data_IF_498405597500
#
_entry.id   IF_498405597500
#
_cell.length_a   1.000
_cell.length_b   1.000
_cell.length_c   1.000
_cell.angle_alpha   90.00
_cell.angle_beta   90.00
_cell.angle_gamma   90.00
#
_symmetry.space_group_name_H-M   'P 1'
#
loop_
_entity.id
_entity.type
_entity.pdbx_description
1 polymer ?
#
# COMPACT_ATOMS: atom_id res chain seq x y z
N UNK A 1 19.80 19.17 -6.90
CA UNK A 1 18.34 18.69 -7.25
C UNK A 1 17.93 18.82 -8.25
N UNK A 2 17.69 17.93 -8.85
CA UNK A 2 16.35 18.32 -10.19
C UNK A 2 15.60 18.85 -10.46
N UNK A 3 14.96 19.63 -10.82
CA UNK A 3 13.17 20.78 -10.70
C UNK A 3 12.29 19.58 -10.93
N UNK A 4 12.55 18.47 -11.39
CA UNK A 4 11.36 17.29 -11.51
C UNK A 4 11.28 16.38 -10.26
N UNK A 5 12.77 16.46 -10.03
CA UNK A 5 12.95 15.63 -8.44
C UNK A 5 12.39 16.66 -6.82
N UNK A 6 12.20 17.63 -7.48
CA UNK A 6 11.50 18.68 -6.14
C UNK A 6 10.07 18.77 -6.57
N UNK A 7 10.02 18.89 -7.82
CA UNK A 7 8.15 18.45 -8.08
C UNK A 7 7.86 17.29 -7.74
N UNK A 8 8.13 16.38 -8.07
CA UNK A 8 7.66 14.80 -7.83
C UNK A 8 8.16 14.49 -6.17
N UNK A 9 8.81 14.90 -5.50
CA UNK A 9 8.93 14.67 -4.43
C UNK A 9 7.55 15.40 -3.52
N UNK A 10 7.42 17.13 -3.72
CA UNK A 10 6.32 18.00 -2.74
C UNK A 10 5.36 17.76 -3.79
N UNK A 11 5.15 16.86 -4.85
CA UNK A 11 3.33 16.33 -4.90
C UNK A 11 3.32 14.81 -4.39
N UNK A 12 4.34 13.91 -3.53
CA UNK A 12 4.10 13.13 -2.97
C UNK A 12 4.16 13.63 -1.44
N UNK A 13 4.61 14.62 -0.97
CA UNK A 13 4.34 15.22 0.77
C UNK A 13 2.65 15.71 0.38
N UNK A 14 1.85 16.17 -0.50
CA UNK A 14 1.01 17.03 -0.75
C UNK A 14 -0.41 15.62 -0.84
N UNK A 15 0.31 14.82 -1.43
CA UNK A 15 -0.67 13.61 -1.75
C UNK A 15 -1.04 12.77 0.22
N UNK A 16 0.52 12.77 1.05
CA UNK A 16 0.55 12.23 2.41
C UNK A 16 -0.07 13.04 2.83
N UNK A 17 -0.01 14.76 2.73
CA UNK A 17 -0.88 15.55 4.01
C UNK A 17 -1.96 15.51 3.78
N UNK A 18 -2.76 15.48 2.40
CA UNK A 18 -4.32 14.68 2.15
C UNK A 18 -4.48 13.23 2.70
N UNK A 19 -4.05 12.55 2.57
CA UNK A 19 -3.74 11.02 3.05
C UNK A 19 -4.50 10.98 4.48
N UNK A 20 -3.53 11.37 5.40
CA UNK A 20 -3.49 11.70 7.01
C UNK A 20 -4.50 12.48 7.19
N UNK A 21 -5.06 13.94 6.31
CA UNK A 21 -5.97 14.62 6.90
C UNK A 21 -7.44 14.06 6.70
N UNK A 22 -7.14 13.01 5.69
CA UNK A 22 -8.21 12.20 5.55
C UNK A 22 -8.44 10.96 6.51
N UNK A 23 -7.32 10.59 6.71
CA UNK A 23 -7.62 9.40 7.69
C UNK A 23 -7.80 9.86 9.61
N UNK A 24 -7.57 10.91 9.84
CA UNK A 24 -7.85 11.92 10.97
C UNK A 24 -9.41 11.87 10.85
N UNK A 25 -10.10 12.52 9.85
CA UNK A 25 -11.49 12.32 9.44
C UNK A 25 -12.12 10.94 9.60
N UNK A 26 -11.28 9.96 9.14
CA UNK A 26 -12.23 8.62 8.89
C UNK A 26 -12.27 8.82 10.11
N UNK A 27 -11.37 8.52 11.26
CA UNK A 27 -11.08 8.06 12.76
C UNK A 27 -11.84 8.71 14.06
N UNK A 28 -12.16 9.82 13.43
CA UNK A 28 -13.70 10.64 13.44
C UNK A 28 -14.24 9.94 13.52
N UNK A 29 -14.93 9.30 12.40
CA UNK A 29 -16.26 9.07 12.23
C UNK A 29 -16.56 7.77 12.14
N UNK A 30 -15.80 6.65 12.97
CA UNK A 30 -15.76 5.29 13.32
C UNK A 30 -17.18 4.73 13.52
N UNK A 31 -17.94 5.14 13.52
CA UNK A 31 -19.41 4.73 13.58
C UNK A 31 -19.61 4.50 12.59
N UNK A 32 -19.34 4.95 11.10
CA UNK A 32 -19.57 4.27 10.07
C UNK A 32 -19.02 3.08 9.66
N UNK A 33 -19.59 1.89 8.80
CA UNK A 33 -19.30 0.70 8.69
C UNK A 33 -17.64 1.46 7.65
N UNK A 34 -16.25 0.43 7.98
CA UNK A 34 -15.44 0.55 6.89
C UNK A 34 -14.76 2.27 7.22
N UNK A 35 -15.00 2.94 7.89
CA UNK A 35 -14.39 4.08 8.51
C UNK A 35 -13.07 3.93 8.98
N UNK A 36 -12.86 2.66 10.17
CA UNK A 36 -11.64 2.88 10.68
C UNK A 36 -10.67 1.71 9.70
N UNK A 37 -11.20 1.08 9.31
CA UNK A 37 -9.87 0.41 8.00
C UNK A 37 -9.34 1.32 6.53
N UNK A 38 -10.32 2.39 6.23
CA UNK A 38 -9.82 3.17 5.47
C UNK A 38 -8.95 4.08 5.63
N UNK A 39 -9.45 4.61 7.20
CA UNK A 39 -8.24 5.33 7.69
C UNK A 39 -7.18 4.69 7.98
N UNK A 40 -6.63 3.45 8.53
CA UNK A 40 -5.46 2.58 8.29
C UNK A 40 -5.04 2.74 6.90
N UNK A 41 -5.73 1.97 6.07
CA UNK A 41 -5.19 2.46 4.51
C UNK A 41 -4.79 3.85 4.17
N UNK A 42 -5.51 4.80 4.91
CA UNK A 42 -4.91 6.24 4.18
C UNK A 42 -3.40 6.51 5.11
N UNK A 43 -2.96 5.93 6.44
CA UNK A 43 -2.07 6.14 6.81
C UNK A 43 -0.95 5.24 6.35
N UNK A 44 -1.36 4.19 5.86
CA UNK A 44 -0.53 3.21 4.91
C UNK A 44 -0.06 3.57 3.76
N UNK A 45 -0.79 4.37 3.66
CA UNK A 45 -0.31 4.91 1.94
C UNK A 45 0.58 6.29 2.34
N UNK A 46 -0.12 7.15 3.35
CA UNK A 46 1.09 8.23 3.69
C UNK A 46 2.22 7.86 4.61
N UNK A 47 2.51 6.57 4.88
CA UNK A 47 4.08 6.09 5.33
C UNK A 47 4.77 5.49 3.84
N UNK A 48 3.93 4.96 2.87
CA UNK A 48 4.73 4.92 1.93
C UNK A 48 4.61 6.22 0.81
N UNK A 49 4.15 7.00 0.59
CA UNK A 49 4.47 8.36 -0.20
C UNK A 49 5.49 9.22 0.30
N UNK A 50 5.71 9.15 1.69
CA UNK A 50 6.70 10.05 2.71
C UNK A 50 8.03 9.10 2.23
N UNK A 51 7.64 7.95 2.52
CA UNK A 51 8.85 7.02 2.32
C UNK A 51 9.86 7.10 0.82
N UNK A 52 8.77 7.31 0.28
CA UNK A 52 9.23 7.65 -1.48
C UNK A 52 9.64 8.92 -1.85
N UNK A 53 8.63 9.81 -1.02
CA UNK A 53 9.56 10.91 -1.38
C UNK A 53 10.75 11.45 -0.45
N UNK A 54 10.77 10.53 0.65
CA UNK A 54 12.53 10.58 1.04
C UNK A 54 13.45 10.27 0.22
N UNK A 55 12.82 8.92 0.03
CA UNK A 55 14.23 8.19 -1.03
C UNK A 55 14.59 8.84 -2.17
N UNK A 56 13.46 9.82 -3.25
CA UNK A 56 13.70 10.57 -4.13
C UNK A 56 14.31 11.77 -3.75
N UNK A 57 14.84 12.50 -2.24
CA UNK A 57 15.42 13.52 -1.62
C UNK A 57 16.93 13.13 -1.66
N UNK A 58 17.12 11.63 -1.21
CA UNK A 58 18.30 11.14 -1.04
C UNK A 58 19.38 11.06 -1.90
N UNK A 59 20.60 11.04 -2.16
CA UNK A 59 21.73 10.42 -3.06
C UNK A 59 22.05 9.60 -2.47
N UNK A 60 22.65 9.53 -1.26
CA UNK A 60 23.19 8.35 -0.47
C UNK A 60 22.21 7.05 -0.83
N UNK A 61 23.25 6.22 -1.09
CA UNK A 61 22.70 4.35 -1.06
C UNK A 61 22.27 4.23 0.04
N UNK A 62 22.67 4.68 1.93
CA UNK A 62 22.11 3.97 3.03
C UNK A 62 20.96 4.76 2.93
N UNK A 63 20.75 5.99 2.98
CA UNK A 63 19.69 6.91 3.01
C UNK A 63 18.21 6.22 1.87
N UNK A 64 18.81 6.16 0.62
CA UNK A 64 17.93 5.66 0.19
C UNK A 64 17.10 4.12 0.25
N UNK A 65 18.28 3.52 1.08
CA UNK A 65 17.59 1.70 1.09
C UNK A 65 17.18 1.75 2.59
N UNK A 66 17.19 2.71 3.28
CA UNK A 66 16.56 2.87 4.48
C UNK A 66 15.07 3.45 4.23
N UNK A 67 15.11 4.45 3.55
CA UNK A 67 13.63 4.92 3.23
C UNK A 67 13.43 4.08 2.15
N UNK A 68 13.88 3.40 1.41
CA UNK A 68 13.21 1.93 0.40
C UNK A 68 12.67 0.99 1.46
N UNK A 69 13.57 0.34 3.00
CA UNK A 69 12.55 -0.42 3.88
C UNK A 69 11.58 0.35 4.33
N UNK A 70 11.51 1.50 4.56
CA UNK A 70 10.74 2.15 5.59
C UNK A 70 9.73 2.20 4.46
N UNK A 71 9.05 2.94 3.49
CA UNK A 71 8.09 2.54 2.45
C UNK A 71 7.65 1.22 2.23
N UNK A 72 8.24 0.43 2.25
CA UNK A 72 7.33 -1.05 2.30
C UNK A 72 6.58 -1.29 3.69
N UNK A 73 6.79 -0.58 4.65
CA UNK A 73 6.34 -0.99 5.95
C UNK A 73 4.98 -0.56 5.16
N UNK A 74 4.87 0.37 4.74
CA UNK A 74 3.37 0.95 4.31
C UNK A 74 2.45 -0.05 3.50
N UNK A 75 3.21 -0.10 2.39
CA UNK A 75 3.46 -0.94 0.59
C UNK A 75 2.69 -2.20 1.05
N UNK A 76 3.40 -2.96 1.88
CA UNK A 76 2.86 -4.49 1.93
C UNK A 76 1.34 -4.47 2.38
N UNK A 77 0.93 -3.75 3.09
CA UNK A 77 -0.34 -4.04 3.86
C UNK A 77 -1.50 -3.59 2.86
N UNK A 78 -1.12 -2.29 2.40
CA UNK A 78 -2.07 -1.73 1.15
C UNK A 78 -3.10 -2.83 0.80
N UNK A 79 -2.90 -3.84 -0.34
CA UNK A 79 -3.75 -5.05 -0.93
C UNK A 79 -4.55 -5.37 0.45
N UNK A 80 -3.84 -5.81 1.84
CA UNK A 80 -4.59 -6.52 2.77
C UNK A 80 -5.80 -5.64 3.07
N UNK A 81 -5.46 -4.31 3.49
CA UNK A 81 -6.47 -3.07 3.61
C UNK A 81 -7.59 -2.92 2.87
N UNK A 82 -6.82 -3.39 1.80
CA UNK A 82 -8.33 -2.93 0.56
C UNK A 82 -9.54 -3.93 1.13
N UNK A 83 -8.63 -5.34 0.68
CA UNK A 83 -9.34 -6.61 0.65
C UNK A 83 -10.36 -6.67 2.33
N UNK A 84 -9.86 -6.18 3.84
CA UNK A 84 -11.00 -5.38 5.11
C UNK A 84 -11.68 -4.37 4.96
N UNK A 85 -11.30 -3.73 3.87
CA UNK A 85 -12.13 -2.16 3.53
C UNK A 85 -13.38 -3.11 2.82
N UNK A 86 -13.18 -4.30 1.81
CA UNK A 86 -14.11 -4.34 1.15
C UNK A 86 -15.33 -5.38 1.53
N UNK A 87 -14.96 -5.91 2.70
CA UNK A 87 -15.46 -6.90 3.66
C UNK A 87 -16.28 -5.90 4.88
N UNK A 88 -15.60 -4.82 5.12
CA UNK A 88 -16.32 -4.44 6.40
C UNK A 88 -17.12 -3.47 6.11
N UNK A 89 -17.27 -2.42 4.66
CA UNK A 89 -18.16 -1.70 4.00
C UNK A 89 -19.43 -2.52 3.42
N UNK A 90 -19.12 -3.78 2.89
CA UNK A 90 -20.13 -4.87 2.69
C UNK A 90 -20.72 -5.32 3.99
N UNK A 91 -20.42 -4.80 5.06
CA UNK A 91 -20.79 -5.63 6.52
C UNK A 91 -20.95 -7.09 6.00
N UNK A 92 -20.09 -7.89 5.46
CA UNK A 92 -19.44 -9.44 5.82
C UNK A 92 -18.56 -10.26 6.11
N UNK A 93 -18.76 -9.52 7.68
CA UNK A 93 -17.70 -9.85 8.14
C UNK A 93 -17.87 -11.42 8.59
N UNK A 94 -19.08 -11.99 9.17
CA UNK A 94 -19.61 -13.11 9.44
C UNK A 94 -19.00 -14.25 8.40
N UNK A 95 -18.79 -13.88 7.44
CA UNK A 95 -18.56 -15.07 6.17
C UNK A 95 -17.27 -15.43 5.95
N UNK A 96 -16.16 -14.78 6.91
CA UNK A 96 -15.04 -14.98 6.98
C UNK A 96 -14.54 -15.68 8.51
N UNK A 97 -13.56 -16.61 8.43
CA UNK A 97 -12.75 -17.24 9.59
C UNK A 97 -11.79 -16.27 10.01
N UNK A 98 -11.14 -16.27 11.38
CA UNK A 98 -9.60 -15.97 11.81
C UNK A 98 -8.64 -16.63 11.05
N UNK A 99 -8.15 -17.34 10.27
CA UNK A 99 -7.71 -18.23 9.39
C UNK A 99 -7.55 -17.37 8.31
N UNK A 100 -8.49 -16.88 7.78
CA UNK A 100 -8.53 -16.01 6.63
C UNK A 100 -7.51 -14.53 6.99
N UNK A 101 -8.18 -14.01 8.06
CA UNK A 101 -7.77 -12.67 8.71
C UNK A 101 -6.09 -12.96 8.96
N UNK A 102 -5.65 -14.15 9.62
CA UNK A 102 -4.67 -14.32 9.56
C UNK A 102 -3.70 -14.55 8.41
N UNK A 103 -3.98 -15.49 7.56
CA UNK A 103 -2.81 -15.24 6.51
C UNK A 103 -2.67 -13.83 5.81
N UNK A 104 -3.79 -13.10 5.83
CA UNK A 104 -3.92 -11.85 5.05
C UNK A 104 -3.33 -11.18 5.57
N UNK A 105 -2.95 -10.83 6.83
CA UNK A 105 -2.06 -10.41 7.38
C UNK A 105 -0.46 -10.65 7.82
N UNK A 106 -0.69 -12.35 7.79
CA UNK A 106 0.74 -12.21 7.98
C UNK A 106 1.97 -12.78 6.55
N UNK A 107 1.34 -12.49 5.29
CA UNK A 107 1.94 -12.72 4.23
C UNK A 107 3.04 -10.99 4.67
N UNK A 108 1.94 -10.09 4.23
CA UNK A 108 2.25 -8.25 4.48
C UNK A 108 3.52 -8.33 5.66
N UNK A 109 3.60 -8.57 6.91
CA UNK A 109 4.20 -8.64 8.00
C UNK A 109 5.72 -9.94 7.79
N UNK A 110 5.46 -11.33 6.92
CA UNK A 110 6.43 -12.03 6.08
C UNK A 110 7.32 -11.07 5.19
N UNK A 111 6.55 -10.14 4.01
CA UNK A 111 7.32 -9.23 3.30
C UNK A 111 8.03 -8.45 3.83
N UNK A 112 7.72 -7.52 4.92
CA UNK A 112 8.56 -6.36 5.96
C UNK A 112 9.51 -7.29 5.94
N UNK A 113 9.18 -8.27 7.20
CA UNK A 113 10.32 -8.59 7.10
C UNK A 113 11.78 -9.10 6.12
N UNK A 114 11.46 -9.88 5.67
CA UNK A 114 12.18 -10.82 4.21
C UNK A 114 12.91 -9.07 3.48
N UNK A 115 12.32 -7.94 3.88
CA UNK A 115 12.15 -6.30 3.06
C UNK A 115 13.89 -6.51 3.90
N UNK A 116 13.62 -6.04 5.05
CA UNK A 116 14.86 -5.87 6.65
C UNK A 116 15.78 -6.87 6.47
N UNK A 117 15.92 -8.19 6.46
CA UNK A 117 16.53 -9.15 6.24
C UNK A 117 17.24 -8.90 4.88
N UNK A 118 16.65 -8.86 3.98
CA UNK A 118 17.31 -9.05 2.55
C UNK A 118 18.84 -9.40 2.78
N UNK A 119 19.73 -8.81 3.24
CA UNK A 119 21.40 -8.20 3.27
C UNK A 119 21.92 -10.22 3.56
N UNK A 120 21.03 -11.09 4.39
CA UNK A 120 21.42 -12.02 5.18
C UNK A 120 20.76 -13.73 4.00
N UNK A 121 19.91 -13.36 3.23
CA UNK A 121 19.31 -14.53 2.44
C UNK A 121 18.79 -13.91 0.83
N UNK A 122 18.77 -12.35 0.34
CA UNK A 122 18.67 -12.43 -0.47
C UNK A 122 17.75 -13.07 -1.57
N UNK A 123 16.66 -12.95 -0.75
CA UNK A 123 15.18 -13.38 -1.43
C UNK A 123 14.35 -12.79 -1.90
N UNK A 124 13.97 -11.69 -1.21
CA UNK A 124 13.23 -10.40 -1.85
C UNK A 124 14.09 -9.55 -2.72
N UNK A 125 15.42 -9.10 -2.83
CA UNK A 125 16.41 -8.70 -3.78
C UNK A 125 17.36 -9.45 -3.57
N UNK A 126 18.24 -10.03 -5.28
CA UNK A 126 19.55 -10.77 -5.35
C UNK A 126 20.38 -9.47 -5.35
N UNK A 127 20.39 -8.65 -6.13
CA UNK A 127 21.26 -7.74 -6.37
C UNK A 127 20.79 -6.27 -6.38
N UNK A 128 21.56 -5.52 -5.74
CA UNK A 128 21.60 -3.72 -5.59
C UNK A 128 22.41 -3.16 -6.35
N UNK A 129 22.21 -2.55 -7.41
CA UNK A 129 22.21 -1.52 -7.89
C UNK A 129 22.29 -0.20 -7.89
N UNK A 130 22.85 0.76 -8.39
CA UNK A 130 22.26 2.12 -8.00
C UNK A 130 22.38 3.04 -9.65
N UNK A 131 21.26 2.73 -10.17
CA UNK A 131 20.76 3.67 -11.42
C UNK A 131 20.49 5.03 -11.87
N UNK A 132 21.30 5.80 -12.16
CA UNK A 132 21.06 7.06 -11.95
C UNK A 132 20.35 7.57 -13.60
N UNK A 133 19.44 8.07 -13.95
CA UNK A 133 18.71 8.35 -15.36
C UNK A 133 18.97 10.30 -15.55
N UNK A 134 20.52 10.78 -14.81
CA UNK A 134 20.27 11.87 -14.49
C UNK A 134 19.24 12.84 -13.57
N UNK A 135 18.31 12.51 -13.61
CA UNK A 135 17.14 13.23 -12.62
C UNK A 135 17.37 13.12 -11.44
N UNK A 136 17.13 11.74 -10.98
CA UNK A 136 17.31 11.08 -9.69
C UNK A 136 18.02 9.87 -9.41
N UNK A 137 18.21 9.19 -8.53
CA UNK A 137 19.24 8.11 -8.39
C UNK A 137 18.40 7.19 -7.98
N UNK A 138 17.86 5.78 -8.54
CA UNK A 138 16.96 4.50 -8.08
C UNK A 138 17.85 3.31 -7.81
N UNK A 139 17.28 2.96 -6.58
CA UNK A 139 17.81 1.19 -6.93
C UNK A 139 17.25 0.72 -7.33
N UNK A 140 17.43 -0.14 -8.73
CA UNK A 140 17.62 -1.32 -9.44
C UNK A 140 17.87 -2.31 -8.48
N UNK A 141 17.01 -2.78 -8.69
CA UNK A 141 16.86 -4.27 -7.53
C UNK A 141 16.25 -5.29 -8.73
N UNK A 142 17.07 -6.75 -8.49
CA UNK A 142 16.98 -8.27 -9.06
C UNK A 142 16.14 -8.55 -8.22
N UNK A 143 15.02 -8.87 -8.75
CA UNK A 143 13.75 -9.17 -8.13
C UNK A 143 14.00 -10.83 -7.20
N UNK A 144 14.34 -10.99 -6.35
CA UNK A 144 14.11 -12.35 -5.48
C UNK A 144 12.66 -13.29 -5.75
N UNK A 145 13.00 -14.44 -4.98
CA UNK A 145 11.34 -15.57 -5.27
C UNK A 145 10.51 -14.91 -4.46
N UNK A 146 10.52 -14.42 -3.38
CA UNK A 146 9.51 -13.81 -2.33
C UNK A 146 9.15 -12.14 -3.04
N UNK A 147 9.57 -11.71 -3.91
CA UNK A 147 8.87 -10.99 -4.77
C UNK A 147 7.99 -11.27 -5.55
N UNK A 148 8.03 -12.13 -6.57
CA UNK A 148 6.76 -12.78 -7.16
C UNK A 148 5.48 -12.88 -6.28
N UNK A 149 5.77 -13.53 -5.20
CA UNK A 149 4.97 -14.37 -3.70
C UNK A 149 3.96 -13.08 -3.67
N UNK A 150 4.83 -11.55 -3.26
CA UNK A 150 4.08 -10.56 -2.98
C UNK A 150 3.91 -9.97 -4.10
N UNK A 151 3.89 -9.91 -5.44
CA UNK A 151 3.40 -9.60 -6.75
C UNK A 151 1.76 -10.57 -6.52
N UNK A 152 1.89 -11.93 -6.88
CA UNK A 152 1.07 -12.37 -6.56
C UNK A 152 -0.54 -11.87 -5.81
N UNK A 153 0.39 -12.07 -4.67
CA UNK A 153 -0.51 -11.69 -3.34
C UNK A 153 -1.00 -10.27 -3.75
N UNK A 154 -0.78 -9.32 -3.75
CA UNK A 154 -1.03 -7.93 -4.21
C UNK A 154 -2.18 -8.17 -5.53
N UNK A 155 -1.71 -9.18 -6.57
CA UNK A 155 -3.06 -9.04 -7.13
C UNK A 155 -4.08 -9.34 -7.32
N UNK A 156 -3.98 -10.56 -6.25
CA UNK A 156 -5.07 -11.60 -6.04
C UNK A 156 -6.03 -10.38 -4.94
N UNK A 157 -5.77 -9.77 -4.03
CA UNK A 157 -5.86 -8.89 -3.42
C UNK A 157 -6.86 -7.70 -3.81
N UNK A 158 -6.21 -7.33 -5.15
CA UNK A 158 -6.65 -6.09 -5.65
C UNK A 158 -8.32 -6.70 -6.80
N UNK A 159 -7.96 -7.78 -6.87
CA UNK A 159 -8.76 -8.79 -7.91
C UNK A 159 -10.22 -8.64 -6.83
N UNK A 160 -9.50 -9.46 -6.00
CA UNK A 160 -10.60 -9.75 -4.69
C UNK A 160 -11.65 -8.36 -4.03
N UNK A 161 -10.87 -7.38 -4.02
CA UNK A 161 -11.49 -6.20 -3.81
C UNK A 161 -12.10 -5.44 -4.56
N UNK A 162 -11.80 -5.55 -5.72
CA UNK A 162 -12.40 -4.84 -6.93
C UNK A 162 -13.91 -5.99 -7.21
N UNK A 163 -14.18 -7.20 -7.10
CA UNK A 163 -15.04 -7.95 -7.05
C UNK A 163 -16.22 -8.00 -6.22
N UNK A 164 -15.28 -7.51 -4.88
CA UNK A 164 -16.45 -7.33 -3.49
C UNK A 164 -16.90 -6.31 -3.83
N UNK A 165 -16.22 -5.12 -4.23
CA UNK A 165 -16.84 -3.80 -4.59
C UNK A 165 -18.22 -3.72 -5.86
N UNK A 166 -17.18 -4.56 -7.12
CA UNK A 166 -18.62 -4.72 -8.26
C UNK A 166 -19.91 -5.19 -7.61
N UNK A 167 -19.84 -6.23 -6.51
CA UNK A 167 -21.23 -7.21 -6.54
C UNK A 167 -21.96 -6.12 -5.40
N UNK A 168 -21.01 -5.41 -4.60
CA UNK A 168 -22.15 -4.68 -3.93
C UNK A 168 -22.68 -3.52 -4.31
N UNK A 169 -22.05 -3.17 -5.28
CA UNK A 169 -22.76 -1.94 -6.05
C UNK A 169 -23.86 -2.54 -6.96
N UNK A 170 -23.98 -3.74 -7.71
CA UNK A 170 -25.38 -3.81 -7.81
C UNK A 170 -26.36 -3.90 -6.69
N UNK A 171 -26.09 -4.14 -5.62
CA UNK A 171 -26.79 -4.30 -4.33
C UNK A 171 -27.35 -3.17 -3.77
N UNK A 172 -27.28 -1.96 -3.45
CA UNK A 172 -27.21 -0.86 -2.96
C UNK A 172 -27.58 0.33 -4.27
N UNK A 173 -28.28 1.39 -3.50
CA UNK A 173 -28.86 2.33 -3.80
C UNK A 173 -27.91 3.17 -4.17
N UNK A 174 -28.06 3.84 -5.67
CA UNK A 174 -27.95 4.91 -6.57
C UNK A 174 -26.44 5.66 -6.34
N UNK A 175 -26.33 6.42 -4.66
CA UNK A 175 -25.32 7.01 -4.00
C UNK A 175 -24.03 6.45 -3.37
N UNK A 176 -24.49 5.00 -3.03
CA UNK A 176 -23.38 3.93 -2.49
C UNK A 176 -23.21 2.75 -3.70
N UNK A 177 -23.83 2.98 -4.48
CA UNK A 177 -23.31 2.13 -6.06
C UNK A 177 -22.41 3.14 -6.03
N UNK A 178 -22.71 4.09 -6.45
CA UNK A 178 -21.10 5.43 -7.10
C UNK A 178 -20.00 4.79 -6.02
N UNK A 179 -19.99 5.32 -5.06
CA UNK A 179 -19.00 4.98 -4.03
C UNK A 179 -18.11 4.16 -4.50
N UNK A 180 -19.22 2.46 -4.06
CA UNK A 180 -18.42 1.45 -4.29
C UNK A 180 -17.57 0.95 -5.91
N UNK A 181 -18.42 1.89 -6.78
CA UNK A 181 -17.80 1.82 -7.59
C UNK A 181 -16.12 2.73 -8.10
N UNK A 182 -15.95 3.89 -7.33
CA UNK A 182 -15.17 4.70 -6.68
C UNK A 182 -13.99 3.69 -6.29
N UNK A 183 -14.35 2.80 -5.38
CA UNK A 183 -13.52 2.00 -4.57
C UNK A 183 -13.15 0.90 -5.27
N UNK A 184 -13.96 0.47 -6.53
CA UNK A 184 -13.37 -0.60 -7.06
C UNK A 184 -11.92 -0.39 -8.43
N UNK A 185 -12.65 1.02 -8.42
CA UNK A 185 -11.27 1.68 -9.46
C UNK A 185 -10.09 2.10 -8.56
N UNK A 186 -10.01 2.45 -7.66
CA UNK A 186 -8.60 2.66 -6.29
C UNK A 186 -8.04 1.25 -6.09
N UNK A 187 -8.74 0.29 -6.21
CA UNK A 187 -8.22 -0.78 -6.06
C UNK A 187 -7.72 -2.01 -6.79
N UNK A 188 -7.15 -1.14 -7.85
CA UNK A 188 -6.32 -1.90 -9.32
C UNK A 188 -5.31 -0.75 -9.10
#
# INVERSE_FOLDING_TARGET
MSDVQILLSGTLFTITLIALAIAFHAFTSMKTPGARVFGILCVASAIYTVGYAMELMNTSLHAIDFWGKFQYVGLSFIPALWVLLSIDYGNNRARYNNVFYFFLLMIPMITVFMRFTNEVHHLYYTEMSLVSNGHFTLLQFTKGPWYYVHVVYFIACGSYSTRNYIVLSQKTKALMRIQSLIMASASI
#
